data_IF_531381577003
#
_entry.id   IF_531381577003
#
_cell.length_a   1.000
_cell.length_b   1.000
_cell.length_c   1.000
_cell.angle_alpha   90.00
_cell.angle_beta   90.00
_cell.angle_gamma   90.00
#
_symmetry.space_group_name_H-M   'P 1'
#
loop_
_entity.id
_entity.type
_entity.pdbx_description
1 polymer ?
#
# COMPACT_ATOMS: atom_id res chain seq x y z
N UNK A 1 -2.96 48.01 30.64
CA UNK A 1 -1.63 48.43 30.22
C UNK A 1 -0.69 46.68 30.61
N UNK A 2 -1.21 46.44 28.80
CA UNK A 2 -0.33 44.78 28.68
C UNK A 2 -0.78 43.64 28.77
N UNK A 3 -1.90 42.88 28.27
CA UNK A 3 -1.35 42.35 26.50
C UNK A 3 -0.77 40.62 26.26
N UNK A 4 -1.11 39.63 25.87
CA UNK A 4 -1.03 38.59 25.54
C UNK A 4 -1.77 37.46 25.66
N UNK A 5 -2.31 37.09 24.61
CA UNK A 5 -2.74 36.88 23.29
C UNK A 5 -1.95 35.18 22.75
N UNK A 6 -2.78 34.07 22.39
CA UNK A 6 -2.09 33.19 21.69
C UNK A 6 -1.56 32.04 21.80
N UNK A 7 -1.71 31.25 22.25
CA UNK A 7 -2.19 30.02 21.16
C UNK A 7 -3.10 28.89 21.45
N UNK A 8 -4.36 28.84 20.81
CA UNK A 8 -5.00 27.11 21.05
C UNK A 8 -5.26 27.17 19.47
N UNK A 9 -4.83 26.39 18.55
CA UNK A 9 -4.84 25.74 17.41
C UNK A 9 -3.64 24.90 17.30
N UNK A 10 -3.88 23.48 16.87
CA UNK A 10 -3.19 22.55 15.82
C UNK A 10 -4.05 21.35 16.15
N UNK A 11 -5.67 21.42 15.68
CA UNK A 11 -6.28 20.50 15.26
C UNK A 11 -5.75 19.98 13.38
N UNK A 12 -4.84 19.56 13.34
CA UNK A 12 -4.91 18.90 11.80
C UNK A 12 -5.46 17.34 11.69
N UNK A 13 -6.55 17.74 11.59
CA UNK A 13 -7.43 16.56 10.89
C UNK A 13 -6.42 16.76 9.70
N UNK A 14 -6.28 15.71 8.89
CA UNK A 14 -6.17 15.44 7.38
C UNK A 14 -6.86 14.72 7.07
N UNK A 15 -8.29 15.18 7.02
CA UNK A 15 -9.69 14.88 6.26
C UNK A 15 -9.47 14.67 4.54
N UNK A 16 -9.20 12.89 3.97
CA UNK A 16 -9.31 13.43 2.76
C UNK A 16 -10.35 14.09 1.80
N UNK A 17 -10.17 15.11 0.98
CA UNK A 17 -10.90 15.35 0.39
C UNK A 17 -11.71 14.65 -0.64
N UNK A 18 -12.96 14.04 -0.34
CA UNK A 18 -13.89 13.81 -1.42
C UNK A 18 -14.21 14.44 -2.08
N UNK A 19 -13.75 15.07 -3.48
CA UNK A 19 -14.06 15.68 -4.66
C UNK A 19 -15.82 15.37 -5.37
N UNK A 20 -16.25 16.79 -5.51
CA UNK A 20 -17.60 17.09 -6.20
C UNK A 20 -17.44 16.56 -7.38
N UNK A 21 -18.00 16.02 -8.22
CA UNK A 21 -18.35 15.41 -9.58
C UNK A 21 -18.73 16.79 -10.09
N UNK A 22 -18.19 17.12 -11.12
CA UNK A 22 -19.67 18.16 -12.26
C UNK A 22 -20.10 17.45 -12.97
N UNK A 23 -21.24 17.32 -12.73
CA UNK A 23 -22.50 17.07 -14.00
C UNK A 23 -22.26 17.49 -15.14
N UNK A 24 -21.89 17.04 -16.32
CA UNK A 24 -21.86 17.81 -17.57
C UNK A 24 -22.87 17.08 -18.17
N UNK A 25 -23.58 17.84 -18.78
CA UNK A 25 -25.14 17.50 -19.92
C UNK A 25 -24.61 17.17 -21.57
N UNK A 26 -24.76 16.16 -21.29
CA UNK A 26 -24.55 15.23 -22.89
C UNK A 26 -25.47 16.15 -23.99
N UNK A 27 -25.38 16.66 -24.67
CA UNK A 27 -26.22 16.87 -26.07
C UNK A 27 -26.06 15.71 -27.07
N UNK A 28 -27.01 15.37 -27.57
CA UNK A 28 -27.15 14.27 -28.56
C UNK A 28 -26.91 14.81 -30.21
N UNK A 29 -26.00 14.55 -30.65
CA UNK A 29 -25.51 14.33 -32.13
C UNK A 29 -25.21 12.73 -32.72
N UNK A 30 -26.57 12.49 -33.02
CA UNK A 30 -26.08 11.43 -34.58
C UNK A 30 -25.62 11.63 -35.29
N UNK A 31 -24.82 10.88 -35.99
CA UNK A 31 -24.01 10.79 -37.52
C UNK A 31 -23.88 9.43 -37.51
N UNK A 32 -24.22 8.25 -38.39
CA UNK A 32 -23.68 6.77 -38.05
C UNK A 32 -22.62 6.90 -39.75
N UNK A 33 -21.62 6.50 -39.53
CA UNK A 33 -20.33 6.16 -40.36
C UNK A 33 -19.62 4.86 -39.40
N UNK A 34 -19.60 3.02 -39.92
CA UNK A 34 -18.96 1.79 -40.05
C UNK A 34 -17.87 2.06 -39.98
N UNK A 35 -17.04 2.40 -39.15
CA UNK A 35 -15.29 2.45 -39.32
C UNK A 35 -14.87 1.18 -38.36
N UNK A 36 -14.84 -0.02 -39.19
CA UNK A 36 -14.06 -0.82 -38.14
C UNK A 36 -12.79 -0.14 -37.34
N UNK A 37 -12.84 0.46 -36.21
CA UNK A 37 -12.10 0.92 -35.30
C UNK A 37 -11.53 -0.43 -34.08
N UNK A 38 -10.49 -0.91 -34.47
CA UNK A 38 -9.78 -1.91 -33.86
C UNK A 38 -10.15 -1.36 -32.35
N UNK A 39 -10.20 -1.74 -31.33
CA UNK A 39 -10.55 -1.27 -30.03
C UNK A 39 -9.24 -1.55 -29.86
N UNK A 40 -7.81 -0.43 -29.34
CA UNK A 40 -6.58 -0.70 -28.97
C UNK A 40 -7.57 -0.10 -27.05
N UNK A 41 -7.64 -1.91 -26.84
CA UNK A 41 -8.04 -1.93 -25.68
C UNK A 41 -6.32 -0.86 -24.87
N UNK A 42 -6.33 -0.03 -24.47
CA UNK A 42 -5.63 0.30 -23.44
C UNK A 42 -5.71 -0.65 -22.03
N UNK A 43 -5.08 -1.67 -21.95
CA UNK A 43 -4.35 -2.18 -20.53
C UNK A 43 -4.11 -1.04 -19.80
N UNK A 44 -4.78 -0.49 -19.29
CA UNK A 44 -4.04 0.58 -18.33
C UNK A 44 -2.98 -0.03 -17.47
N UNK A 45 -1.98 0.29 -17.85
CA UNK A 45 -0.63 -0.45 -17.17
C UNK A 45 -0.47 0.82 -16.17
N UNK A 46 -1.17 0.34 -14.85
CA UNK A 46 -1.06 1.39 -14.09
C UNK A 46 0.33 1.62 -13.83
N UNK A 47 0.84 2.63 -13.91
CA UNK A 47 2.24 3.46 -13.77
C UNK A 47 2.49 3.20 -12.64
N UNK A 48 3.85 2.42 -12.27
CA UNK A 48 4.27 1.89 -10.97
C UNK A 48 4.64 3.43 -10.34
N UNK A 49 5.05 3.66 -8.46
CA UNK A 49 5.45 4.28 -8.19
C UNK A 49 7.01 4.42 -7.98
N UNK A 50 7.43 3.03 -8.13
CA UNK A 50 8.78 2.25 -8.24
C UNK A 50 9.10 3.16 -9.88
N UNK A 51 10.64 3.75 -10.07
CA UNK A 51 11.23 4.17 -11.15
C UNK A 51 11.66 2.60 -11.76
N UNK A 52 11.66 2.80 -13.60
CA UNK A 52 12.69 1.52 -13.63
C UNK A 52 13.86 0.92 -13.49
N UNK A 53 14.53 2.07 -12.89
CA UNK A 53 15.70 1.42 -12.25
C UNK A 53 15.45 0.44 -10.89
N UNK A 54 14.11 0.61 -10.52
CA UNK A 54 13.98 0.12 -9.24
C UNK A 54 13.51 -0.97 -9.03
N UNK A 55 14.01 -2.18 -8.03
CA UNK A 55 13.08 -3.05 -7.94
C UNK A 55 12.14 -2.97 -7.01
N UNK A 56 10.85 -3.49 -7.64
CA UNK A 56 9.74 -3.39 -6.63
C UNK A 56 9.47 -4.29 -5.79
N UNK A 57 9.26 -4.07 -3.99
CA UNK A 57 8.87 -4.97 -3.13
C UNK A 57 7.82 -4.83 -3.05
N UNK A 58 6.56 -3.92 -3.20
CA UNK A 58 5.47 -3.59 -3.01
C UNK A 58 5.07 -2.47 -3.12
N UNK A 59 3.31 -3.26 -4.41
CA UNK A 59 2.62 -1.95 -4.58
C UNK A 59 1.45 -2.33 -4.41
N UNK A 60 0.13 -1.27 -4.37
CA UNK A 60 -1.26 -1.39 -3.75
C UNK A 60 -1.65 -0.15 -4.10
N UNK A 61 -2.77 -0.51 -4.96
CA UNK A 61 -3.78 1.08 -4.66
C UNK A 61 -4.78 1.31 -3.70
N UNK A 62 -5.03 2.48 -3.37
CA UNK A 62 -5.91 2.99 -2.24
C UNK A 62 -6.46 4.08 -3.07
N UNK A 63 -7.97 3.78 -3.59
CA UNK A 63 -8.60 4.39 -4.12
C UNK A 63 -7.43 5.29 -5.35
N UNK A 64 -8.02 6.54 -5.61
CA UNK A 64 -6.82 7.89 -6.63
C UNK A 64 -5.45 7.43 -6.67
N UNK A 65 -5.28 7.23 -5.35
CA UNK A 65 -3.48 7.27 -4.66
C UNK A 65 -3.13 5.36 -4.57
N UNK A 66 -1.40 5.72 -4.91
CA UNK A 66 -0.92 4.13 -4.60
C UNK A 66 -0.26 4.54 -3.51
N UNK A 67 0.63 3.48 -2.79
CA UNK A 67 1.15 2.84 -2.69
C UNK A 67 2.60 2.21 -2.82
N UNK A 68 3.83 2.61 -2.72
CA UNK A 68 4.71 1.69 -2.63
C UNK A 68 6.07 1.31 -2.26
N UNK A 69 6.51 0.26 -2.15
CA UNK A 69 7.90 0.08 -1.93
C UNK A 69 8.94 -0.20 -2.66
N UNK A 70 9.85 0.66 -3.19
CA UNK A 70 10.88 0.24 -4.22
C UNK A 70 12.48 0.38 -3.50
N UNK A 71 13.51 -0.45 -3.48
CA UNK A 71 14.73 -0.79 -3.72
C UNK A 71 15.67 -0.27 -5.20
N UNK A 72 16.24 -0.01 -4.69
CA UNK A 72 17.52 0.51 -5.42
C UNK A 72 17.82 -1.04 -6.15
N UNK A 73 18.62 -1.52 -7.26
CA UNK A 73 18.39 -2.88 -7.56
C UNK A 73 19.55 -3.18 -6.91
N UNK A 74 19.34 -5.02 -6.70
CA UNK A 74 20.75 -5.84 -6.37
C UNK A 74 21.80 -5.33 -6.60
N UNK A 75 22.03 -5.23 -7.86
CA UNK A 75 23.49 -5.32 -8.82
C UNK A 75 23.79 -3.51 -8.16
N UNK A 76 23.34 -2.93 -7.60
CA UNK A 76 24.02 -1.42 -7.35
C UNK A 76 24.63 -1.80 -6.19
N UNK A 77 25.50 -2.32 -5.69
CA UNK A 77 25.93 -2.44 -4.28
C UNK A 77 26.70 -0.71 -3.42
N UNK A 78 26.79 0.38 -4.20
CA UNK A 78 27.04 1.46 -4.36
C UNK A 78 25.69 2.22 -3.75
N UNK A 79 24.35 1.73 -4.12
CA UNK A 79 23.27 2.60 -3.78
C UNK A 79 22.17 1.18 -3.40
N UNK A 80 22.25 1.16 -2.57
CA UNK A 80 21.85 0.09 -1.75
C UNK A 80 20.57 1.34 -0.56
N UNK A 81 19.70 1.67 -1.09
CA UNK A 81 18.42 2.02 -0.73
C UNK A 81 17.05 1.60 -0.83
N UNK A 82 16.03 2.18 0.28
CA UNK A 82 14.59 1.49 0.31
C UNK A 82 14.02 2.89 0.08
N UNK A 83 12.57 3.10 -0.26
CA UNK A 83 12.26 4.16 0.25
C UNK A 83 9.98 3.71 -0.11
N UNK A 84 9.53 3.84 0.77
CA UNK A 84 8.45 4.11 0.36
C UNK A 84 7.31 5.16 0.18
N UNK A 85 6.71 4.91 -0.66
CA UNK A 85 6.03 6.38 -1.46
C UNK A 85 4.68 6.31 -1.18
N UNK A 86 4.02 7.69 -1.34
CA UNK A 86 2.48 7.09 -1.55
C UNK A 86 2.40 8.60 -2.59
N UNK A 87 1.37 8.29 -3.34
CA UNK A 87 0.90 9.16 -4.27
C UNK A 87 0.37 8.63 -5.78
N UNK A 88 0.47 9.23 -6.93
CA UNK A 88 0.18 8.93 -8.29
C UNK A 88 1.18 9.41 -9.00
N UNK A 89 1.60 8.16 -10.27
CA UNK A 89 2.88 8.27 -11.31
C UNK A 89 3.35 9.72 -11.64
N UNK A 90 2.57 10.70 -11.07
CA UNK A 90 2.70 12.05 -11.63
C UNK A 90 2.89 12.94 -10.66
N UNK A 91 2.73 12.57 -9.63
CA UNK A 91 2.97 13.06 -8.24
C UNK A 91 2.98 12.38 -6.92
N UNK A 92 4.27 12.42 -6.55
CA UNK A 92 4.50 11.86 -5.16
C UNK A 92 3.97 12.86 -4.14
N UNK A 93 3.34 12.19 -3.16
CA UNK A 93 2.30 12.73 -1.70
C UNK A 93 3.40 13.03 -0.64
N UNK A 94 3.79 11.75 -0.59
CA UNK A 94 4.91 10.95 0.46
C UNK A 94 5.88 10.17 0.10
N UNK A 95 7.42 10.53 0.89
CA UNK A 95 8.37 9.29 0.93
C UNK A 95 8.89 9.59 2.02
N UNK A 96 9.22 8.04 2.74
CA UNK A 96 10.08 7.59 3.47
C UNK A 96 11.15 6.81 3.53
N UNK A 97 11.94 6.59 3.90
CA UNK A 97 12.92 7.97 4.48
C UNK A 97 12.70 9.04 3.07
N UNK A 98 12.58 10.67 4.03
CA UNK A 98 12.63 11.51 3.20
C UNK A 98 13.87 11.84 2.47
N UNK A 99 15.18 10.91 2.66
CA UNK A 99 16.52 10.63 2.10
C UNK A 99 16.62 9.87 1.78
N UNK A 100 17.50 9.55 0.90
CA UNK A 100 18.09 7.72 0.80
C UNK A 100 18.42 7.18 1.53
N UNK A 101 18.19 6.52 1.65
CA UNK A 101 19.19 5.85 2.69
C UNK A 101 19.33 4.32 2.77
N UNK A 102 20.32 3.67 3.29
CA UNK A 102 20.33 2.34 3.27
C UNK A 102 19.12 1.63 4.82
N UNK A 103 17.99 0.69 4.08
CA UNK A 103 17.46 -0.57 4.82
C UNK A 103 17.34 -0.35 5.79
N UNK A 104 18.79 -0.58 6.66
CA UNK A 104 19.37 -0.75 8.26
C UNK A 104 19.02 -0.19 8.91
N UNK A 105 18.37 -0.28 10.14
CA UNK A 105 17.71 0.13 11.07
C UNK A 105 16.68 1.05 11.09
N UNK A 106 16.00 0.75 9.69
CA UNK A 106 14.83 1.82 8.88
C UNK A 106 13.29 0.62 8.78
N UNK A 107 14.07 -0.15 8.17
CA UNK A 107 12.46 -1.21 7.76
C UNK A 107 13.06 -2.96 8.29
N UNK A 108 12.21 -3.12 8.77
CA UNK A 108 12.03 -4.48 9.56
C UNK A 108 11.00 -5.48 8.58
N UNK A 109 11.57 -7.09 8.52
CA UNK A 109 10.70 -7.75 8.11
C UNK A 109 10.19 -9.14 8.72
N UNK A 110 9.29 -9.85 8.81
CA UNK A 110 8.61 -10.78 9.19
C UNK A 110 7.55 -11.36 8.76
N UNK A 111 7.68 -12.82 8.74
CA UNK A 111 6.92 -13.75 8.03
C UNK A 111 6.45 -14.17 8.86
N UNK A 112 5.22 -16.05 8.78
CA UNK A 112 5.26 -16.76 9.57
C UNK A 112 4.04 -17.48 8.42
N UNK A 113 4.10 -18.67 8.96
CA UNK A 113 3.59 -20.29 7.69
C UNK A 113 2.47 -20.44 8.81
N UNK A 114 1.48 -21.04 8.86
CA UNK A 114 0.56 -21.37 8.87
C UNK A 114 -0.09 -22.59 7.97
N UNK A 115 -1.10 -23.38 8.75
CA UNK A 115 -1.86 -24.70 7.88
C UNK A 115 -2.39 -23.30 6.68
N UNK A 116 -2.12 -23.94 5.52
CA UNK A 116 -2.77 -23.59 4.33
C UNK A 116 -2.93 -22.06 3.99
N UNK A 117 -1.64 -21.22 4.51
CA UNK A 117 -1.58 -19.94 4.29
C UNK A 117 -0.52 -19.59 4.74
N UNK A 118 -0.06 -18.10 5.00
CA UNK A 118 1.13 -17.60 5.15
C UNK A 118 0.36 -15.50 5.72
N UNK A 119 1.31 -15.27 6.32
CA UNK A 119 1.48 -13.90 6.63
C UNK A 119 3.12 -13.29 6.60
N UNK A 120 2.88 -12.31 6.15
CA UNK A 120 4.60 -11.35 6.09
C UNK A 120 4.26 -9.89 6.43
N UNK A 121 4.76 -9.20 7.46
CA UNK A 121 4.80 -7.86 7.48
C UNK A 121 6.30 -6.89 7.33
N UNK A 122 6.00 -6.13 6.42
CA UNK A 122 7.37 -5.07 6.77
C UNK A 122 6.56 -3.79 7.87
N UNK A 123 7.85 -3.89 8.87
CA UNK A 123 7.44 -2.46 9.95
C UNK A 123 8.59 -1.67 9.42
N UNK A 124 7.86 -0.20 9.06
CA UNK A 124 8.81 0.81 9.60
C UNK A 124 8.06 2.13 10.04
N UNK A 125 9.13 3.13 10.83
CA UNK A 125 8.47 3.79 11.71
C UNK A 125 8.45 5.60 11.33
N UNK A 126 7.80 6.44 11.13
CA UNK A 126 7.90 7.57 11.24
C UNK A 126 7.44 8.73 12.32
N UNK A 127 8.37 9.04 13.16
CA UNK A 127 8.28 9.51 14.25
C UNK A 127 7.27 8.75 15.14
N UNK A 128 6.24 8.78 15.69
CA UNK A 128 5.52 8.15 16.77
C UNK A 128 5.02 7.11 15.86
N UNK A 129 4.95 7.14 14.73
CA UNK A 129 3.71 6.15 13.92
C UNK A 129 4.26 4.92 13.63
N UNK A 130 3.95 3.95 13.57
CA UNK A 130 4.43 2.48 12.58
C UNK A 130 3.64 2.32 12.12
N UNK A 131 4.33 1.72 10.92
CA UNK A 131 3.76 1.24 9.52
C UNK A 131 4.26 0.05 9.44
N UNK A 132 2.74 -0.49 8.61
CA UNK A 132 3.24 -2.39 8.62
C UNK A 132 2.78 -2.68 7.43
N UNK A 133 3.09 -2.18 6.09
CA UNK A 133 2.93 -3.15 4.92
C UNK A 133 2.88 -5.02 5.58
N UNK A 134 1.42 -5.32 4.61
CA UNK A 134 1.55 -6.88 5.29
C UNK A 134 0.49 -7.24 3.69
N UNK A 135 0.95 -8.70 4.17
CA UNK A 135 0.77 -9.35 3.07
C UNK A 135 -0.01 -11.00 3.92
N UNK A 136 -0.97 -11.15 3.19
CA UNK A 136 -1.93 -12.81 3.68
C UNK A 136 -2.53 -13.32 2.99
N UNK A 137 -2.19 -14.63 3.09
CA UNK A 137 -3.01 -16.22 2.28
C UNK A 137 -3.75 -16.98 3.66
N UNK A 138 -4.84 -16.52 3.60
CA UNK A 138 -5.44 -17.49 4.47
C UNK A 138 -6.31 -18.54 3.52
N UNK A 139 -6.48 -19.98 3.87
CA UNK A 139 -7.10 -21.00 3.57
C UNK A 139 -8.85 -21.10 4.08
N UNK A 140 -9.41 -21.32 3.48
CA UNK A 140 -11.09 -20.87 3.30
C UNK A 140 -11.93 -22.28 4.17
N UNK A 141 -11.43 -23.54 3.80
CA UNK A 141 -12.00 -24.82 3.53
C UNK A 141 -11.20 -26.06 4.55
N UNK A 142 -11.13 -26.75 5.21
CA UNK A 142 -10.22 -27.94 5.75
C UNK A 142 -10.90 -29.05 5.47
N UNK A 143 -12.30 -29.11 4.81
CA UNK A 143 -12.75 -30.78 4.59
C UNK A 143 -12.20 -30.93 3.38
N UNK A 144 -11.32 -32.45 3.59
CA UNK A 144 -10.91 -33.21 2.36
C UNK A 144 -11.97 -33.62 1.20
N UNK A 145 -12.06 -33.30 0.28
CA UNK A 145 -12.40 -33.50 -1.17
C UNK A 145 -13.31 -32.10 -1.61
N UNK A 146 -13.18 -30.61 -0.53
CA UNK A 146 -13.84 -29.54 -0.66
C UNK A 146 -12.77 -28.82 -1.72
N UNK A 147 -12.86 -27.91 -2.32
CA UNK A 147 -12.17 -26.73 -3.11
C UNK A 147 -11.81 -25.64 -2.39
N UNK A 148 -10.69 -25.54 -2.46
CA UNK A 148 -10.09 -24.19 -1.20
C UNK A 148 -10.05 -23.03 -2.34
N UNK A 149 -10.36 -22.16 -2.00
CA UNK A 149 -10.46 -20.84 -2.33
C UNK A 149 -10.07 -19.91 -1.23
N UNK A 150 -8.48 -19.29 -1.64
CA UNK A 150 -7.60 -18.84 -0.39
C UNK A 150 -7.90 -17.61 -0.61
N UNK A 151 -8.34 -16.36 0.46
CA UNK A 151 -8.54 -15.15 0.93
C UNK A 151 -7.14 -14.94 1.01
N UNK A 152 -6.93 -13.48 -0.25
CA UNK A 152 -5.78 -13.28 0.02
C UNK A 152 -5.81 -11.44 0.16
N UNK A 153 -5.32 -10.75 1.23
CA UNK A 153 -5.38 -9.69 1.64
C UNK A 153 -4.06 -8.63 1.73
N UNK A 154 -3.69 -7.77 1.28
CA UNK A 154 -2.30 -7.29 1.41
C UNK A 154 -3.21 -5.36 1.89
N UNK A 155 -2.34 -4.63 2.16
CA UNK A 155 -2.46 -3.08 2.47
C UNK A 155 -1.43 -2.68 3.33
N UNK A 156 -2.08 -1.46 4.22
CA UNK A 156 -1.29 -0.60 5.16
C UNK A 156 -1.87 -0.72 6.50
N UNK A 157 -1.29 -1.39 7.93
CA UNK A 157 -1.65 -0.77 8.90
C UNK A 157 -0.62 0.28 9.48
N UNK A 158 -1.71 1.29 10.50
CA UNK A 158 -0.30 1.97 11.18
C UNK A 158 -1.14 1.80 12.51
N UNK A 159 -0.09 2.32 13.21
CA UNK A 159 -0.06 2.04 14.73
C UNK A 159 0.50 3.20 15.87
N UNK A 160 0.04 3.56 17.10
CA UNK A 160 0.38 4.49 17.13
C UNK A 160 0.18 3.76 19.08
N UNK A 161 1.43 3.63 19.86
CA UNK A 161 1.27 3.22 21.22
C UNK A 161 0.73 1.44 21.71
N UNK A 162 0.71 0.72 20.70
CA UNK A 162 0.01 -0.55 20.74
C UNK A 162 -1.47 -0.33 20.24
N UNK A 163 -2.08 0.66 19.53
CA UNK A 163 -2.68 1.03 18.77
C UNK A 163 -3.37 1.55 17.95
N UNK A 164 -3.97 0.29 16.81
CA UNK A 164 -4.35 0.27 15.86
C UNK A 164 -5.17 1.66 15.10
N UNK A 165 -4.82 2.29 14.42
CA UNK A 165 -4.90 3.77 14.05
C UNK A 165 -5.54 3.90 12.77
N UNK A 166 -5.33 2.98 11.89
CA UNK A 166 -6.14 3.13 10.64
C UNK A 166 -5.33 1.41 10.07
N UNK A 167 -6.70 0.89 8.94
CA UNK A 167 -6.38 -0.15 8.24
C UNK A 167 -6.61 0.49 6.58
N UNK A 168 -5.85 0.06 5.91
CA UNK A 168 -5.89 0.27 4.23
C UNK A 168 -5.69 -0.73 3.62
N UNK A 169 -6.29 -1.64 3.00
CA UNK A 169 -6.64 -2.55 2.33
C UNK A 169 -6.75 -2.24 0.69
N UNK A 170 -5.57 -3.18 -0.15
CA UNK A 170 -5.43 -3.29 -0.96
C UNK A 170 -7.27 -3.17 -2.16
N UNK A 171 -7.27 -2.93 -3.10
CA UNK A 171 -8.10 -2.95 -3.88
C UNK A 171 -8.26 -4.39 -4.75
N UNK A 172 -7.29 -4.69 -5.60
CA UNK A 172 -7.62 -6.09 -6.18
C UNK A 172 -7.06 -7.06 -5.68
N UNK A 173 -7.11 -7.23 -4.14
CA UNK A 173 -6.33 -8.34 -3.76
C UNK A 173 -4.73 -8.97 -4.23
N UNK A 174 -4.66 -8.99 -4.89
CA UNK A 174 -3.25 -9.23 -5.88
C UNK A 174 -1.81 -8.57 -5.56
N UNK A 175 -1.92 -7.64 -4.63
CA UNK A 175 -0.44 -6.70 -4.20
C UNK A 175 0.11 -8.35 -3.25
N UNK A 176 1.38 -7.82 -2.74
CA UNK A 176 2.02 -9.39 -2.34
C UNK A 176 3.65 -8.64 -2.13
N UNK A 177 4.19 -9.01 -0.96
CA UNK A 177 5.35 -8.33 -1.01
C UNK A 177 6.49 -9.62 -1.19
N UNK A 178 7.11 -8.79 -2.59
CA UNK A 178 7.98 -9.77 -3.44
C UNK A 178 9.52 -10.32 -3.01
N UNK A 179 9.81 -10.91 -3.41
CA UNK A 179 11.42 -11.32 -3.29
C UNK A 179 12.28 -10.65 -2.47
N UNK A 180 12.82 -9.56 -3.13
CA UNK A 180 13.74 -8.44 -2.58
C UNK A 180 13.59 -7.97 -0.93
N UNK A 181 12.11 -7.82 -0.29
CA UNK A 181 12.05 -7.95 1.58
C UNK A 181 12.47 -9.20 2.06
N UNK A 182 12.92 -10.30 1.70
CA UNK A 182 13.60 -11.61 2.15
C UNK A 182 15.01 -11.48 2.50
N UNK A 183 15.68 -10.18 1.68
CA UNK A 183 16.85 -9.90 1.47
C UNK A 183 17.53 -8.74 1.83
N UNK A 184 16.58 -7.63 2.29
CA UNK A 184 17.05 -6.72 2.18
C UNK A 184 17.01 -6.45 3.27
N UNK A 185 15.97 -6.77 4.40
CA UNK A 185 15.47 -5.75 5.71
C UNK A 185 15.93 -6.72 6.82
N UNK A 186 16.34 -6.39 7.62
CA UNK A 186 16.61 -7.03 9.21
C UNK A 186 15.01 -7.68 9.26
N UNK A 187 15.47 -8.66 10.16
CA UNK A 187 14.23 -9.98 10.49
C UNK A 187 14.22 -9.70 11.81
N UNK A 188 12.25 -9.36 12.34
CA UNK A 188 12.08 -9.49 13.52
C UNK A 188 11.01 -10.41 13.67
N UNK A 189 10.45 -9.90 15.01
CA UNK A 189 9.55 -11.20 15.35
C UNK A 189 7.92 -11.00 15.09
N UNK A 190 7.37 -11.81 14.31
CA UNK A 190 6.08 -11.96 13.71
C UNK A 190 4.90 -11.23 14.93
N UNK A 191 4.47 -9.77 14.72
CA UNK A 191 3.24 -9.78 15.25
C UNK A 191 2.43 -9.85 14.71
N UNK A 192 1.30 -10.48 15.10
CA UNK A 192 0.01 -11.40 14.52
C UNK A 192 -1.04 -10.01 14.77
N UNK A 193 -0.95 -9.21 15.92
CA UNK A 193 -1.66 -8.57 16.11
C UNK A 193 -2.08 -7.06 15.20
N UNK A 194 -1.28 -7.16 13.97
CA UNK A 194 -1.18 -5.44 13.10
C UNK A 194 -1.89 -6.47 12.31
N UNK A 195 -2.39 -8.08 11.80
CA UNK A 195 -2.79 -8.46 10.69
C UNK A 195 -4.94 -8.24 10.95
N UNK A 196 -5.64 -7.66 9.47
CA UNK A 196 -6.39 -7.85 10.14
C UNK A 196 -7.19 -9.08 10.05
N UNK A 197 -8.86 -9.41 10.75
CA UNK A 197 -9.21 -10.25 10.84
C UNK A 197 -9.80 -10.69 9.72
N UNK A 198 -10.04 -11.55 8.45
CA UNK A 198 -10.63 -12.09 7.34
C UNK A 198 -12.41 -11.86 7.71
N UNK A 199 -13.35 -12.21 9.00
CA UNK A 199 -14.13 -12.21 8.98
C UNK A 199 -15.02 -10.88 9.25
N UNK A 200 -14.02 -9.61 9.56
CA UNK A 200 -14.92 -8.50 9.65
C UNK A 200 -14.67 -7.65 8.25
N UNK A 201 -14.37 -8.58 7.50
CA UNK A 201 -14.66 -7.73 5.95
C UNK A 201 -15.72 -7.75 5.55
N UNK A 202 -16.72 -8.86 5.40
CA UNK A 202 -18.00 -9.27 5.27
C UNK A 202 -19.17 -7.71 5.28
N UNK A 203 -19.00 -6.56 6.10
CA UNK A 203 -19.78 -5.34 6.16
C UNK A 203 -20.14 -4.34 5.87
N UNK A 204 -19.77 -4.14 4.57
CA UNK A 204 -19.75 -3.12 3.46
C UNK A 204 -20.81 -3.35 2.12
#
# INVERSE_FOLDING_TARGET
MLRCDILQDWLYHKEFPLYKKKMIKRQHITFLLCIFIPLLVSADESQSLCTGDEALIFECSLGEQQIALCASHPQDEIQNHVQYRVGTPDSIEWVYPAIDASPEGLFYFASTAYSGGGASHIRFNDKETEYFIFDTMFRTHYVPDEPNYPVFMAGLVTRQQDVITSIYLCEDGSASIRSPAYTLFERESFDASIIPSPLNQTQN
#
